data_IF_318468185069
#
_entry.id   IF_318468185069
#
_cell.length_a   1.000
_cell.length_b   1.000
_cell.length_c   1.000
_cell.angle_alpha   90.00
_cell.angle_beta   90.00
_cell.angle_gamma   90.00
#
_symmetry.space_group_name_H-M   'P 1'
#
loop_
_entity.id
_entity.type
_entity.pdbx_description
1 polymer ?
#
# COMPACT_ATOMS: atom_id res chain seq x y z
N UNK A 1 -0.14 21.71 15.29
CA UNK A 1 -0.52 20.37 15.25
C UNK A 1 -0.05 19.00 14.69
N UNK A 2 -0.27 18.64 15.91
CA UNK A 2 0.70 17.09 15.72
C UNK A 2 -0.89 16.08 14.76
N UNK A 3 -0.53 15.82 13.39
CA UNK A 3 -1.29 15.03 12.73
C UNK A 3 -1.20 13.55 13.12
N UNK A 4 -2.33 13.04 13.21
CA UNK A 4 -2.53 11.78 13.99
C UNK A 4 -2.00 10.70 12.91
N UNK A 5 -1.11 9.80 13.53
CA UNK A 5 -0.41 8.33 12.43
C UNK A 5 -1.52 7.85 11.34
N UNK A 6 -0.81 7.16 10.23
CA UNK A 6 -1.78 7.39 9.20
C UNK A 6 -1.78 5.47 10.29
N UNK A 7 -3.01 4.83 10.28
CA UNK A 7 -3.53 3.66 10.64
C UNK A 7 -3.24 2.61 9.48
N UNK A 8 -3.42 2.90 8.42
CA UNK A 8 -3.51 2.28 7.20
C UNK A 8 -2.54 2.66 6.09
N UNK A 9 -1.76 1.63 5.45
CA UNK A 9 -0.73 1.92 4.11
C UNK A 9 -1.05 1.28 3.26
N UNK A 10 -2.37 1.25 1.94
CA UNK A 10 -2.28 0.51 1.17
C UNK A 10 -1.13 0.62 -0.16
N UNK A 11 -0.34 -0.67 -0.83
CA UNK A 11 0.13 -0.55 -1.63
C UNK A 11 -0.91 -1.46 -2.60
N UNK A 12 -0.50 -0.71 -3.74
CA UNK A 12 -1.41 -1.17 -5.10
C UNK A 12 -0.21 -1.25 -5.69
N UNK A 13 -0.26 -2.93 -6.43
CA UNK A 13 0.62 -3.00 -7.18
C UNK A 13 1.47 -4.24 -6.31
N UNK A 14 1.27 -4.40 -5.26
CA UNK A 14 2.23 -5.16 -4.20
C UNK A 14 2.90 -6.12 -4.62
N UNK A 15 2.88 -7.09 -5.96
CA UNK A 15 3.68 -8.19 -6.38
C UNK A 15 4.62 -7.59 -7.45
N UNK A 16 4.71 -6.33 -7.91
CA UNK A 16 5.27 -5.49 -8.90
C UNK A 16 6.93 -4.85 -8.80
N UNK A 17 7.28 -4.94 -9.27
CA UNK A 17 9.14 -4.30 -9.19
C UNK A 17 9.07 -3.67 -8.57
N UNK A 18 9.28 -2.47 -8.33
CA UNK A 18 9.13 -1.13 -7.52
C UNK A 18 8.62 -1.38 -6.16
N UNK A 19 7.49 -2.38 -5.68
CA UNK A 19 7.12 -2.79 -4.66
C UNK A 19 8.35 -3.54 -3.90
N UNK A 20 8.51 -4.59 -4.41
CA UNK A 20 9.61 -5.70 -4.44
C UNK A 20 10.88 -5.10 -4.31
N UNK A 21 11.35 -4.25 -5.23
CA UNK A 21 12.94 -3.99 -5.48
C UNK A 21 13.19 -2.66 -4.16
N UNK A 22 12.38 -2.19 -4.03
CA UNK A 22 11.89 -0.73 -3.32
C UNK A 22 11.60 -0.48 -1.62
N UNK A 23 10.32 -0.81 -2.04
CA UNK A 23 9.00 -0.47 -0.74
C UNK A 23 9.09 -1.55 0.11
N UNK A 24 8.85 -2.88 0.01
CA UNK A 24 8.84 -3.72 1.08
C UNK A 24 10.14 -3.93 2.09
N UNK A 25 11.39 -3.63 1.02
CA UNK A 25 12.90 -3.66 1.52
C UNK A 25 13.00 -2.63 2.37
N UNK A 26 12.29 -1.16 2.11
CA UNK A 26 12.32 0.20 2.82
C UNK A 26 11.43 -0.34 4.19
N UNK A 27 10.39 -0.54 4.43
CA UNK A 27 9.35 -1.04 5.07
C UNK A 27 10.27 -2.37 5.78
N UNK A 28 10.81 -3.11 5.71
CA UNK A 28 11.41 -4.13 6.54
C UNK A 28 12.67 -3.33 7.37
N UNK A 29 13.51 -2.18 6.66
CA UNK A 29 14.17 -1.43 6.92
C UNK A 29 13.56 -0.37 8.51
N UNK A 30 12.21 -0.41 8.05
CA UNK A 30 11.59 0.63 9.29
C UNK A 30 10.97 -0.26 10.36
N UNK A 31 10.66 -1.42 9.75
CA UNK A 31 10.37 -2.43 11.12
C UNK A 31 11.66 -2.70 11.92
N UNK A 32 13.10 -3.42 10.92
CA UNK A 32 13.74 -3.90 11.97
C UNK A 32 14.43 -2.25 13.10
N UNK A 33 14.13 -1.32 12.58
CA UNK A 33 14.41 -0.20 13.27
C UNK A 33 13.53 0.56 14.28
N UNK A 34 12.51 -0.15 14.21
CA UNK A 34 11.40 -0.03 15.64
C UNK A 34 10.63 1.20 15.04
N UNK A 35 10.42 1.47 14.00
CA UNK A 35 10.06 2.91 13.42
C UNK A 35 9.07 2.93 12.89
N UNK A 36 8.02 1.66 12.47
CA UNK A 36 6.76 1.83 12.40
C UNK A 36 5.52 1.71 13.68
N UNK A 37 4.86 2.48 13.48
CA UNK A 37 3.82 2.96 14.77
C UNK A 37 3.14 1.64 14.68
N UNK A 38 2.29 0.91 15.51
CA UNK A 38 2.48 0.15 16.52
C UNK A 38 0.72 -0.37 16.02
N UNK A 39 0.25 0.80 15.38
CA UNK A 39 -1.72 0.57 15.08
C UNK A 39 -1.42 0.19 14.05
N UNK A 40 -0.26 0.95 13.04
CA UNK A 40 -0.10 1.13 11.14
C UNK A 40 0.09 -0.38 10.91
N UNK A 41 -1.30 -0.36 10.04
CA UNK A 41 -1.11 -2.01 9.02
C UNK A 41 -1.13 -1.81 7.13
N UNK A 42 -0.55 -2.77 7.13
CA UNK A 42 -0.47 -2.71 5.59
C UNK A 42 -1.50 -3.49 4.36
N UNK A 43 -1.90 -2.99 3.64
CA UNK A 43 -2.81 -3.93 2.62
C UNK A 43 -2.22 -3.72 1.41
N UNK A 44 -2.08 -4.93 1.22
CA UNK A 44 -0.75 -5.45 -0.26
C UNK A 44 -2.06 -5.91 -1.32
N UNK A 45 -2.52 -4.67 -2.07
CA UNK A 45 -3.04 -5.01 -3.35
C UNK A 45 -2.47 -5.60 -4.60
N UNK A 46 -3.05 -6.93 -5.28
CA UNK A 46 -2.31 -7.04 -6.00
C UNK A 46 -3.36 -8.75 -6.65
N UNK A 47 -2.94 -8.32 -8.50
CA UNK A 47 -3.92 -9.31 -9.40
C UNK A 47 -3.65 -10.91 -8.82
N UNK A 48 -2.74 -11.26 -8.18
CA UNK A 48 -2.31 -12.92 -8.01
C UNK A 48 -3.05 -13.07 -7.17
N UNK A 49 -3.85 -14.30 -7.40
CA UNK A 49 -4.65 -15.40 -7.24
C UNK A 49 -4.44 -15.90 -5.86
N UNK A 50 -3.77 -15.40 -4.73
CA UNK A 50 -3.13 -15.88 -3.85
C UNK A 50 -4.28 -15.99 -2.43
N UNK A 51 -3.39 -16.56 -1.55
CA UNK A 51 -3.77 -16.39 -0.24
C UNK A 51 -3.35 -15.46 0.60
N UNK A 52 -3.44 -15.51 1.82
CA UNK A 52 -2.67 -14.46 2.91
C UNK A 52 -1.13 -14.93 3.34
N UNK A 53 -1.46 -16.33 3.09
CA UNK A 53 0.26 -17.41 3.67
C UNK A 53 0.74 -17.32 1.48
N UNK A 54 0.65 -17.19 1.18
CA UNK A 54 0.82 -17.29 -0.32
C UNK A 54 1.60 -16.02 -0.18
N UNK A 55 1.01 -14.46 -0.23
CA UNK A 55 1.51 -13.19 0.09
C UNK A 55 2.79 -13.30 1.41
N UNK A 56 2.53 -13.79 2.55
CA UNK A 56 3.61 -14.04 3.63
C UNK A 56 5.00 -14.73 2.86
N UNK A 57 4.67 -15.52 2.06
CA UNK A 57 5.60 -16.90 1.66
C UNK A 57 6.57 -16.06 0.45
N UNK A 58 5.77 -14.92 -0.21
CA UNK A 58 6.27 -14.07 -1.05
C UNK A 58 7.08 -13.19 -1.14
N UNK A 59 6.58 -12.38 0.45
CA UNK A 59 6.89 -11.53 1.01
C UNK A 59 8.28 -11.72 1.88
N UNK A 60 8.68 -13.13 2.61
CA UNK A 60 9.56 -13.69 3.34
C UNK A 60 10.76 -14.04 2.18
N UNK A 61 10.53 -14.62 0.25
CA UNK A 61 11.39 -15.05 -0.56
C UNK A 61 11.99 -13.08 -1.02
N UNK A 62 10.88 -12.52 -1.27
CA UNK A 62 11.24 -11.14 -1.70
C UNK A 62 12.41 -10.60 -0.60
N UNK A 63 12.22 -10.71 0.65
CA UNK A 63 12.91 -10.12 1.92
C UNK A 63 14.32 -10.84 1.97
N UNK A 64 14.34 -11.73 1.58
CA UNK A 64 15.70 -12.55 2.01
C UNK A 64 16.22 -12.22 0.58
N UNK A 65 15.92 -12.29 -0.29
CA UNK A 65 16.83 -12.32 -1.76
C UNK A 65 17.10 -10.94 -1.99
N UNK A 66 16.24 -9.70 -1.64
CA UNK A 66 17.14 -8.16 -1.57
C UNK A 66 17.76 -7.69 -0.33
N UNK A 67 17.96 -8.43 0.94
CA UNK A 67 18.23 -8.14 1.76
C UNK A 67 19.54 -8.80 2.29
N UNK A 68 19.83 -10.01 1.50
CA UNK A 68 20.71 -10.86 2.07
C UNK A 68 21.23 -11.02 3.26
N UNK A 69 22.48 -10.50 4.15
CA UNK A 69 22.90 -10.83 5.14
C UNK A 69 22.26 -10.00 6.19
N UNK A 70 21.35 -8.62 5.50
CA UNK A 70 20.96 -7.79 6.17
C UNK A 70 19.23 -8.43 7.31
N UNK A 71 18.83 -9.61 6.14
CA UNK A 71 17.54 -10.35 6.34
C UNK A 71 17.68 -11.11 7.70
N UNK A 72 16.55 -10.79 8.47
CA UNK A 72 16.15 -11.55 9.79
C UNK A 72 15.27 -11.94 10.15
N UNK A 73 14.64 -13.70 9.98
CA UNK A 73 13.40 -13.82 9.92
C UNK A 73 12.50 -13.58 11.11
N UNK A 74 13.08 -13.06 12.37
CA UNK A 74 11.82 -12.54 12.99
C UNK A 74 11.59 -11.10 13.02
N UNK A 75 12.30 -10.03 12.52
CA UNK A 75 11.82 -8.92 11.71
C UNK A 75 10.95 -8.81 10.48
N UNK A 76 11.11 -10.65 9.79
CA UNK A 76 10.53 -10.84 8.80
C UNK A 76 8.70 -11.01 9.16
N UNK A 77 8.91 -11.88 10.22
CA UNK A 77 8.16 -12.14 10.76
C UNK A 77 7.03 -11.02 11.32
N UNK A 78 7.53 -10.24 12.15
CA UNK A 78 6.57 -9.14 12.58
C UNK A 78 5.90 -7.93 11.48
N UNK A 79 6.66 -7.95 10.16
CA UNK A 79 6.15 -6.91 9.35
C UNK A 79 5.14 -7.90 8.61
N UNK A 80 5.37 -8.92 8.19
CA UNK A 80 4.51 -10.27 7.13
C UNK A 80 3.47 -10.03 8.36
N UNK A 81 2.98 -10.04 9.84
CA UNK A 81 2.29 -9.93 10.70
C UNK A 81 1.26 -8.77 10.36
N UNK A 82 1.71 -7.40 9.95
CA UNK A 82 0.87 -6.12 9.82
C UNK A 82 0.48 -6.40 8.66
N UNK A 83 0.60 -6.94 7.58
CA UNK A 83 -0.05 -7.35 6.04
C UNK A 83 -1.36 -7.88 5.97
N UNK A 84 -2.31 -7.66 5.68
CA UNK A 84 -3.13 -7.98 4.84
C UNK A 84 -3.06 -8.15 3.29
N UNK A 85 -3.66 -9.14 2.89
CA UNK A 85 -3.25 -9.02 1.03
C UNK A 85 -4.82 -8.85 1.06
N UNK A 86 -4.85 -8.05 0.02
CA UNK A 86 -6.37 -8.07 -1.30
C UNK A 86 -6.01 -8.97 -2.54
N UNK A 87 -6.75 -9.91 -2.80
CA UNK A 87 -6.82 -10.13 -4.38
C UNK A 87 -7.66 -8.63 -5.31
N UNK A 88 -6.88 -8.02 -6.14
CA UNK A 88 -7.72 -7.34 -6.96
C UNK A 88 -7.19 -6.71 -7.95
N UNK A 89 -7.65 -6.80 -9.17
CA UNK A 89 -7.28 -5.50 -9.73
C UNK A 89 -7.56 -4.18 -10.16
N UNK A 90 -6.62 -3.53 -9.76
CA UNK A 90 -7.07 -2.07 -9.61
C UNK A 90 -7.73 -1.17 -10.90
N UNK A 91 -7.82 -2.18 -11.84
CA UNK A 91 -8.33 -0.90 -13.15
C UNK A 91 -10.16 -1.51 -12.80
N UNK A 92 -10.39 -2.20 -11.76
CA UNK A 92 -11.79 -2.84 -12.09
C UNK A 92 -12.87 -2.21 -10.24
N UNK A 93 -13.49 -1.68 -10.57
CA UNK A 93 -14.37 -1.48 -9.22
C UNK A 93 -14.49 -2.17 -8.31
N UNK A 94 -14.25 -3.78 -8.57
CA UNK A 94 -14.59 -4.50 -7.43
C UNK A 94 -13.29 -4.63 -6.58
N UNK A 95 -11.79 -4.23 -6.94
CA UNK A 95 -11.42 -4.25 -6.12
C UNK A 95 -11.14 -2.79 -4.80
N UNK A 96 -11.76 -2.10 -5.50
CA UNK A 96 -12.38 -0.87 -4.32
C UNK A 96 -13.29 -1.10 -3.59
N UNK A 97 -14.25 -1.97 -3.57
CA UNK A 97 -15.00 -2.82 -2.77
C UNK A 97 -14.69 -3.49 -1.95
N UNK A 98 -13.54 -4.28 -2.21
CA UNK A 98 -12.85 -5.41 -1.46
C UNK A 98 -12.12 -4.33 -0.65
N UNK A 99 -11.66 -3.39 -1.13
CA UNK A 99 -10.72 -2.47 -0.14
C UNK A 99 -11.84 -1.74 0.74
N UNK A 100 -12.70 -0.97 0.56
CA UNK A 100 -13.74 -0.41 1.66
C UNK A 100 -14.13 -1.51 2.48
N UNK A 101 -14.63 -3.22 2.15
CA UNK A 101 -14.44 -3.79 3.44
C UNK A 101 -14.05 -4.04 4.00
N UNK A 102 -12.38 -4.20 3.72
CA UNK A 102 -11.18 -3.90 4.94
C UNK A 102 -11.20 -2.94 5.37
N UNK A 103 -11.01 -1.82 5.31
CA UNK A 103 -11.09 -0.61 5.95
C UNK A 103 -11.87 0.01 6.62
N UNK A 104 -13.51 -0.47 6.31
CA UNK A 104 -14.57 -0.44 7.39
C UNK A 104 -14.62 -1.51 8.16
N UNK A 105 -13.96 -2.06 8.49
CA UNK A 105 -13.50 -3.24 9.94
C UNK A 105 -13.24 -2.22 11.29
N UNK A 106 -14.79 -2.49 11.53
CA UNK A 106 -13.65 -2.09 13.31
C UNK A 106 -12.82 -1.98 14.21
N UNK A 107 -11.82 -1.25 14.39
CA UNK A 107 -10.93 -1.21 14.88
C UNK A 107 -10.94 -0.55 16.32
N UNK A 108 -10.18 -0.76 17.35
CA UNK A 108 -9.58 -0.04 18.21
C UNK A 108 -9.09 1.49 18.11
N UNK A 109 -10.06 2.42 18.71
CA UNK A 109 -9.12 3.73 18.47
C UNK A 109 -9.66 4.67 17.20
N UNK A 110 -9.60 5.92 16.65
CA UNK A 110 -10.02 6.24 15.76
C UNK A 110 -8.63 6.25 14.78
N UNK A 111 -9.42 5.36 13.27
CA UNK A 111 -8.40 5.00 12.21
C UNK A 111 -8.97 6.00 11.20
N UNK A 112 -8.62 7.54 11.09
CA UNK A 112 -8.45 8.39 10.52
C UNK A 112 -7.86 8.61 9.21
N UNK A 113 -6.64 8.18 8.99
CA UNK A 113 -5.53 8.10 8.13
C UNK A 113 -5.20 6.87 7.24
N UNK A 114 -5.38 7.13 6.04
CA UNK A 114 -4.57 6.06 4.79
C UNK A 114 -3.87 6.90 4.12
N UNK A 115 -2.52 6.22 3.88
CA UNK A 115 -1.49 6.21 2.59
C UNK A 115 -2.33 5.21 1.25
N UNK A 116 -2.32 5.63 0.77
CA UNK A 116 -2.27 4.97 -0.92
C UNK A 116 -1.40 4.89 -1.68
N UNK A 117 -0.34 4.23 -1.19
CA UNK A 117 1.19 4.02 -2.11
C UNK A 117 0.83 3.36 -3.95
N UNK A 118 0.94 4.10 -4.70
CA UNK A 118 0.40 3.50 -6.11
C UNK A 118 2.07 3.05 -6.64
N UNK A 119 2.58 1.60 -6.14
CA UNK A 119 3.30 1.18 -6.88
C UNK A 119 2.95 0.65 -8.67
N UNK A 120 2.43 1.07 -9.03
CA UNK A 120 1.73 1.18 -10.41
C UNK A 120 2.89 1.91 -11.45
N UNK A 121 1.95 1.82 -12.88
CA UNK A 121 2.82 2.28 -13.82
C UNK A 121 1.89 3.61 -14.64
N UNK A 122 2.32 4.57 -14.39
CA UNK A 122 1.98 6.00 -14.27
C UNK A 122 1.20 6.03 -15.17
N UNK A 123 0.67 5.78 -16.12
CA UNK A 123 -0.73 5.85 -17.17
C UNK A 123 -1.94 5.47 -16.24
N UNK A 124 -1.46 4.31 -15.00
CA UNK A 124 -2.42 3.96 -14.56
C UNK A 124 -2.88 4.87 -13.82
N UNK A 125 -2.50 5.61 -12.81
CA UNK A 125 -2.11 6.62 -11.42
C UNK A 125 -3.77 7.61 -11.82
N UNK A 126 -3.79 8.25 -12.74
CA UNK A 126 -5.52 9.31 -12.97
C UNK A 126 -6.87 8.49 -12.76
N UNK A 127 -6.85 7.32 -13.10
CA UNK A 127 -7.76 6.12 -13.11
C UNK A 127 -7.87 5.85 -11.97
N UNK A 128 -7.02 5.30 -10.58
CA UNK A 128 -7.01 4.92 -9.80
C UNK A 128 -7.21 5.90 -8.65
N UNK A 129 -6.33 7.52 -9.18
CA UNK A 129 -6.99 8.44 -8.55
C UNK A 129 -8.63 8.59 -8.21
N UNK A 130 -9.28 8.73 -9.82
CA UNK A 130 -10.16 8.74 -9.99
C UNK A 130 -11.37 7.70 -9.08
N UNK A 131 -11.24 6.25 -9.37
CA UNK A 131 -11.61 4.94 -8.72
C UNK A 131 -11.84 5.92 -7.01
N UNK A 132 -10.94 6.08 -6.38
CA UNK A 132 -10.38 6.21 -4.81
C UNK A 132 -11.49 7.32 -4.59
N UNK A 133 -11.59 8.49 -5.08
CA UNK A 133 -13.00 9.44 -5.25
C UNK A 133 -13.98 8.56 -5.53
N UNK A 134 -14.30 8.13 -6.32
CA UNK A 134 -15.72 7.50 -6.63
C UNK A 134 -15.60 6.67 -5.18
N UNK A 135 -15.03 6.28 -4.68
CA UNK A 135 -15.14 5.23 -3.85
C UNK A 135 -15.69 5.50 -2.86
N UNK A 136 -15.62 7.11 -2.34
CA UNK A 136 -15.53 8.34 -1.28
C UNK A 136 -13.98 7.85 -0.12
N UNK A 137 -13.24 7.42 -0.52
CA UNK A 137 -12.24 7.64 0.07
C UNK A 137 -12.03 9.37 -0.11
N UNK A 138 -12.56 10.12 -0.75
CA UNK A 138 -12.38 11.82 -0.76
C UNK A 138 -13.25 12.70 0.20
N UNK A 139 -14.00 11.99 0.77
CA UNK A 139 -15.25 12.62 1.10
C UNK A 139 -15.09 13.20 2.98
N UNK A 140 -14.93 12.24 3.83
CA UNK A 140 -15.15 12.99 5.14
C UNK A 140 -14.13 12.16 6.31
N UNK A 141 -13.59 13.50 6.93
CA UNK A 141 -12.31 13.86 7.60
C UNK A 141 -11.24 13.14 7.65
N UNK A 142 -10.65 12.82 7.10
CA UNK A 142 -9.35 11.61 6.89
C UNK A 142 -8.64 12.50 5.98
N UNK A 143 -6.96 12.47 6.78
CA UNK A 143 -6.25 13.47 5.60
C UNK A 143 -5.41 11.84 5.06
N UNK A 144 -6.57 11.37 3.89
CA UNK A 144 -5.58 10.63 3.68
C UNK A 144 -4.50 10.95 2.20
N UNK A 145 -3.73 10.10 1.87
CA UNK A 145 -2.26 10.57 1.33
C UNK A 145 -2.04 9.61 0.17
N UNK A 146 -2.17 10.11 -0.78
CA UNK A 146 -1.89 9.61 -1.87
C UNK A 146 -0.19 9.88 -2.92
N UNK A 147 0.42 8.30 -2.61
CA UNK A 147 1.70 8.77 -2.99
C UNK A 147 1.87 7.85 -4.17
N UNK A 148 2.42 8.93 -5.37
CA UNK A 148 2.97 8.25 -6.59
C UNK A 148 4.07 8.74 -6.92
N UNK A 149 4.99 7.67 -7.56
CA UNK A 149 6.44 8.15 -8.21
C UNK A 149 6.21 8.51 -9.48
N UNK A 150 7.52 9.02 -9.60
CA UNK A 150 7.90 9.43 -10.86
C UNK A 150 8.15 8.71 -12.47
N UNK A 151 7.67 8.41 -13.39
CA UNK A 151 7.62 10.01 -14.01
C UNK A 151 6.02 10.73 -13.24
N UNK A 152 5.56 12.10 -13.49
CA UNK A 152 4.43 12.41 -12.89
C UNK A 152 4.01 12.93 -14.88
N UNK A 153 3.42 12.14 -15.00
CA UNK A 153 2.82 11.67 -16.71
C UNK A 153 3.71 11.65 -17.27
N UNK A 154 3.43 11.40 -18.93
CA UNK A 154 4.40 11.19 -20.03
C UNK A 154 4.40 12.59 -20.64
N UNK A 155 3.97 13.32 -20.67
CA UNK A 155 3.96 14.70 -21.01
C UNK A 155 3.41 15.52 -20.50
N UNK A 156 2.86 16.90 -21.23
CA UNK A 156 2.65 18.29 -19.96
C UNK A 156 1.22 17.98 -19.78
N UNK A 157 0.71 17.73 -20.26
CA UNK A 157 -0.68 17.78 -20.34
C UNK A 157 -1.77 16.45 -19.45
N UNK A 158 -0.98 15.23 -19.28
CA UNK A 158 -1.18 14.05 -18.54
C UNK A 158 -0.53 14.28 -16.92
N UNK A 159 0.54 15.12 -17.13
CA UNK A 159 1.09 16.04 -15.64
C UNK A 159 0.58 16.79 -15.39
N UNK A 160 -0.54 17.67 -15.64
CA UNK A 160 -1.20 18.91 -15.36
C UNK A 160 -2.47 17.71 -14.89
N UNK A 161 -2.77 17.16 -15.60
CA UNK A 161 -4.18 15.91 -14.98
C UNK A 161 -3.57 15.41 -13.90
N UNK A 162 -2.89 14.94 -12.95
CA UNK A 162 -2.35 14.89 -12.10
C UNK A 162 -2.40 15.77 -10.90
N UNK A 163 -2.40 17.13 -11.01
CA UNK A 163 -2.45 18.15 -10.33
C UNK A 163 -4.41 18.65 -9.99
N UNK A 164 -5.14 17.71 -9.78
CA UNK A 164 -6.50 17.82 -9.49
C UNK A 164 -7.04 18.33 -8.53
#
# INVERSE_FOLDING_TARGET
>A
MVRPAPCYFVIFGATGNLATDKLLPALYHLEAAERIHDELRFLALARRDWSQDDWRMHLDTTLRDRLGAQYDPETCLRLAARFEYVRGNYREPAAYQSLLEVLSRPREGTCENIVFYLAIRPADFLDVVTRLHETGFSGSFAQHRIVVEKPFGEDIDSAKALNL
#
